data_IF_694251485722
#
_entry.id   IF_694251485722
#
_cell.length_a   1.000
_cell.length_b   1.000
_cell.length_c   1.000
_cell.angle_alpha   90.00
_cell.angle_beta   90.00
_cell.angle_gamma   90.00
#
_symmetry.space_group_name_H-M   'P 1'
#
loop_
_entity.id
_entity.type
_entity.pdbx_description
1 polymer ?
#
# COMPACT_ATOMS: atom_id res chain seq x y z
N UNK A 1 -59.04 -0.35 -62.32
CA UNK A 1 -58.43 -1.49 -61.82
C UNK A 1 -57.08 -1.11 -61.73
N UNK A 2 -56.14 -1.34 -60.49
CA UNK A 2 -54.96 -1.86 -60.49
C UNK A 2 -54.74 -1.36 -58.63
N UNK A 3 -53.88 -2.16 -58.23
CA UNK A 3 -53.91 -2.29 -56.46
C UNK A 3 -52.57 -1.30 -56.68
N UNK A 4 -52.56 -1.08 -55.13
CA UNK A 4 -51.54 -0.60 -54.80
C UNK A 4 -51.69 -0.60 -52.61
N UNK A 5 -50.08 -1.03 -52.33
CA UNK A 5 -49.90 -2.06 -51.16
C UNK A 5 -49.54 -0.84 -50.36
N UNK A 6 -50.06 -1.70 -49.00
CA UNK A 6 -49.38 -0.21 -47.48
C UNK A 6 -48.11 -0.74 -46.82
N UNK A 7 -47.72 0.09 -46.90
CA UNK A 7 -46.53 0.54 -46.28
C UNK A 7 -46.62 1.14 -44.78
N UNK A 8 -46.41 0.87 -43.57
CA UNK A 8 -46.65 0.95 -42.27
C UNK A 8 -45.30 1.12 -41.82
N UNK A 9 -45.45 2.58 -41.24
CA UNK A 9 -44.56 3.45 -40.65
C UNK A 9 -44.43 2.62 -39.22
N UNK A 10 -42.62 2.92 -38.78
CA UNK A 10 -42.39 2.15 -37.43
C UNK A 10 -41.66 3.35 -36.89
N UNK A 11 -42.04 3.94 -35.71
CA UNK A 11 -41.59 4.80 -35.17
C UNK A 11 -40.04 4.15 -34.20
N UNK A 12 -38.53 5.22 -34.73
CA UNK A 12 -37.76 4.74 -33.67
C UNK A 12 -37.66 5.48 -32.53
N UNK A 13 -37.58 5.16 -31.40
CA UNK A 13 -37.05 6.11 -30.13
C UNK A 13 -36.55 5.42 -29.77
N UNK A 14 -35.04 6.28 -30.02
CA UNK A 14 -33.42 6.56 -29.58
C UNK A 14 -33.37 7.00 -28.20
N UNK A 15 -33.13 6.06 -27.28
CA UNK A 15 -32.46 6.34 -25.88
C UNK A 15 -31.44 7.04 -25.90
N UNK A 16 -30.80 8.08 -25.52
CA UNK A 16 -29.35 8.70 -25.51
C UNK A 16 -29.35 8.06 -23.44
N UNK A 17 -28.11 7.14 -23.48
CA UNK A 17 -27.66 7.06 -22.47
C UNK A 17 -26.17 8.39 -22.35
N UNK A 18 -26.90 9.05 -21.23
CA UNK A 18 -25.81 9.96 -20.35
C UNK A 18 -24.33 9.04 -19.86
N UNK A 19 -23.74 9.18 -20.25
CA UNK A 19 -21.79 8.23 -19.13
C UNK A 19 -21.87 9.59 -18.20
N UNK A 20 -22.06 9.38 -16.72
CA UNK A 20 -21.68 9.97 -16.30
C UNK A 20 -20.71 9.29 -15.24
N UNK A 21 -19.50 10.40 -15.09
CA UNK A 21 -17.90 9.90 -14.41
C UNK A 21 -18.37 9.57 -13.08
N UNK A 22 -18.37 8.37 -12.50
CA UNK A 22 -18.90 8.00 -10.88
C UNK A 22 -17.19 7.70 -10.98
N UNK A 23 -17.20 7.91 -9.17
CA UNK A 23 -16.18 8.16 -8.69
C UNK A 23 -16.28 6.34 -7.90
N UNK A 24 -14.69 6.00 -8.11
CA UNK A 24 -15.01 4.34 -7.72
C UNK A 24 -15.67 3.84 -6.21
N UNK A 25 -16.78 2.99 -6.65
CA UNK A 25 -17.49 2.93 -5.77
C UNK A 25 -17.36 1.45 -5.50
N UNK A 26 -17.18 0.26 -4.32
CA UNK A 26 -17.06 -0.59 -4.34
C UNK A 26 -18.19 -1.48 -4.39
N UNK A 27 -18.51 -2.18 -5.40
CA UNK A 27 -20.01 -2.60 -5.82
C UNK A 27 -19.86 -2.83 -7.54
N UNK A 28 -19.63 -3.37 -8.09
CA UNK A 28 -19.76 -4.63 -9.53
C UNK A 28 -18.93 -5.46 -9.96
N UNK A 29 -19.29 -6.76 -9.45
CA UNK A 29 -18.39 -7.71 -9.82
C UNK A 29 -19.15 -8.85 -10.28
N UNK A 30 -19.25 -9.33 -11.08
CA UNK A 30 -20.19 -11.09 -11.66
C UNK A 30 -18.99 -11.70 -10.73
N UNK A 31 -20.10 -13.00 -9.85
CA UNK A 31 -20.24 -14.32 -10.15
C UNK A 31 -19.60 -15.01 -10.92
N UNK A 32 -18.52 -15.01 -11.58
CA UNK A 32 -17.84 -16.31 -12.80
C UNK A 32 -17.46 -17.78 -12.04
N UNK A 33 -18.28 -18.48 -12.33
CA UNK A 33 -17.71 -19.92 -11.60
C UNK A 33 -16.49 -20.47 -11.67
N UNK A 34 -15.57 -21.17 -11.08
CA UNK A 34 -15.16 -22.13 -11.63
C UNK A 34 -13.87 -22.54 -10.12
N UNK A 35 -14.39 -22.85 -8.61
CA UNK A 35 -13.98 -23.06 -7.95
C UNK A 35 -13.05 -24.71 -7.60
N UNK A 36 -11.94 -23.83 -7.70
CA UNK A 36 -10.72 -25.09 -7.77
C UNK A 36 -11.06 -25.84 -5.94
N UNK A 37 -10.22 -26.85 -5.67
CA UNK A 37 -10.66 -27.34 -4.39
C UNK A 37 -10.40 -26.16 -2.83
N UNK A 38 -9.92 -25.57 -3.57
CA UNK A 38 -9.48 -24.39 -2.32
C UNK A 38 -10.78 -23.54 -1.80
N UNK A 39 -11.69 -23.16 -3.40
CA UNK A 39 -12.72 -22.40 -3.16
C UNK A 39 -11.81 -21.01 -3.73
N UNK A 40 -12.63 -19.58 -3.21
CA UNK A 40 -12.78 -18.38 -3.80
C UNK A 40 -11.56 -17.29 -3.10
N UNK A 41 -10.73 -16.74 -3.41
CA UNK A 41 -9.83 -15.82 -2.34
C UNK A 41 -9.94 -14.80 -2.44
N UNK A 42 -10.67 -13.42 -2.00
CA UNK A 42 -10.42 -11.75 -2.11
C UNK A 42 -9.24 -11.20 -1.53
N UNK A 43 -8.67 -11.25 -2.37
CA UNK A 43 -7.21 -10.14 -1.72
C UNK A 43 -7.03 -8.46 -2.09
N UNK A 44 -7.43 -8.02 -1.29
CA UNK A 44 -6.56 -6.53 -1.85
C UNK A 44 -5.44 -6.58 -2.43
N UNK A 45 -5.46 -5.36 -2.90
CA UNK A 45 -3.72 -5.45 -3.44
C UNK A 45 -3.50 -3.58 -2.99
N UNK A 46 -2.65 -3.18 -2.35
CA UNK A 46 -2.58 -1.53 -1.77
C UNK A 46 -1.53 -1.14 -2.47
N UNK A 47 -1.52 0.59 -2.92
CA UNK A 47 -0.63 1.01 -4.44
C UNK A 47 0.60 1.41 -3.42
N UNK A 48 1.28 0.38 -2.89
CA UNK A 48 2.64 0.47 -2.89
C UNK A 48 3.28 -1.11 -3.67
N UNK A 49 4.87 -1.40 -3.79
CA UNK A 49 5.28 -2.53 -4.56
C UNK A 49 5.56 -3.58 -3.57
N UNK A 50 5.98 -2.75 -2.20
CA UNK A 50 6.16 -4.01 -1.27
C UNK A 50 4.84 -4.77 -0.72
N UNK A 51 3.92 -3.91 -0.71
CA UNK A 51 2.62 -4.99 -0.63
C UNK A 51 2.20 -5.62 -1.55
N UNK A 52 2.31 -5.20 -2.87
CA UNK A 52 1.93 -6.05 -4.38
C UNK A 52 2.89 -6.95 -4.33
N UNK A 53 3.88 -7.31 -3.70
CA UNK A 53 4.89 -8.41 -3.76
C UNK A 53 4.41 -9.31 -2.78
N UNK A 54 3.97 -9.19 -1.50
CA UNK A 54 3.34 -10.01 -0.63
C UNK A 54 1.75 -10.43 -1.22
N UNK A 55 1.09 -9.73 -1.76
CA UNK A 55 -0.31 -10.61 -2.37
C UNK A 55 0.16 -10.94 -3.74
N UNK A 56 0.84 -10.93 -4.36
CA UNK A 56 1.35 -11.55 -5.38
C UNK A 56 2.09 -13.21 -5.31
N UNK A 57 2.95 -13.01 -4.18
CA UNK A 57 3.26 -14.56 -3.89
C UNK A 57 2.03 -14.96 -3.47
N UNK A 58 1.22 -14.72 -2.06
CA UNK A 58 0.28 -15.62 -1.73
C UNK A 58 -0.57 -16.09 -2.56
N UNK A 59 -1.01 -14.66 -3.33
CA UNK A 59 -2.02 -15.35 -4.81
C UNK A 59 -1.05 -16.45 -5.83
N UNK A 60 -0.12 -16.22 -5.95
CA UNK A 60 0.42 -17.73 -6.97
C UNK A 60 0.80 -18.46 -6.25
N UNK A 61 0.99 -19.00 -4.99
CA UNK A 61 0.95 -20.20 -4.16
C UNK A 61 -0.63 -20.88 -3.63
N UNK A 62 -1.67 -19.59 -3.21
CA UNK A 62 -3.09 -20.02 -3.86
C UNK A 62 -3.21 -20.69 -4.90
N UNK A 63 -3.42 -19.61 -5.80
CA UNK A 63 -4.02 -20.09 -7.38
C UNK A 63 -3.02 -22.02 -7.38
N UNK A 64 -1.48 -22.08 -7.45
CA UNK A 64 -1.12 -23.07 -8.07
C UNK A 64 -0.48 -23.80 -7.27
N UNK A 65 -0.63 -24.30 -6.07
CA UNK A 65 -0.48 -25.32 -4.96
C UNK A 65 -1.80 -25.76 -4.13
N UNK A 66 -2.91 -24.47 -4.00
CA UNK A 66 -3.93 -25.02 -3.44
C UNK A 66 -5.24 -24.33 -4.14
N UNK A 67 -5.03 -24.42 -5.50
CA UNK A 67 -6.26 -24.47 -6.65
C UNK A 67 -7.15 -23.60 -6.36
N UNK A 68 -6.88 -21.81 -5.88
CA UNK A 68 -7.91 -21.11 -5.39
C UNK A 68 -8.32 -20.40 -6.10
N UNK A 69 -9.27 -20.08 -6.80
CA UNK A 69 -9.93 -18.57 -7.35
C UNK A 69 -9.83 -17.26 -7.04
N UNK A 70 -8.72 -16.82 -7.06
CA UNK A 70 -7.62 -15.51 -6.22
C UNK A 70 -8.99 -13.98 -7.47
N UNK A 71 -9.47 -13.51 -6.75
CA UNK A 71 -9.59 -12.28 -6.74
C UNK A 71 -8.92 -11.04 -6.52
N UNK A 72 -8.14 -10.07 -7.24
CA UNK A 72 -7.18 -9.03 -6.89
C UNK A 72 -7.96 -8.03 -7.20
N UNK A 73 -8.37 -6.71 -6.01
CA UNK A 73 -8.39 -5.80 -5.70
C UNK A 73 -8.01 -4.78 -5.41
N UNK A 74 -7.80 -4.16 -5.96
CA UNK A 74 -6.55 -2.96 -6.11
C UNK A 74 -7.54 -1.67 -5.36
N UNK A 75 -7.02 -1.14 -4.17
CA UNK A 75 -7.92 -0.77 -3.26
C UNK A 75 -6.92 0.34 -2.20
N UNK A 76 -6.93 1.07 -1.61
CA UNK A 76 -6.15 2.19 -0.47
C UNK A 76 -6.50 1.15 0.53
N UNK A 77 -5.40 1.28 1.62
CA UNK A 77 -5.37 0.57 2.63
C UNK A 77 -6.91 0.74 3.21
N UNK A 78 -7.47 1.41 4.22
CA UNK A 78 -8.28 2.05 4.66
C UNK A 78 -9.65 1.72 3.81
N UNK A 79 -9.40 1.53 2.72
CA UNK A 79 -10.72 1.15 2.15
C UNK A 79 -10.74 -0.37 1.97
N UNK A 80 -9.63 -1.12 1.80
CA UNK A 80 -9.69 -3.01 2.10
C UNK A 80 -10.61 -3.08 3.46
N UNK A 81 -10.34 -2.51 4.19
CA UNK A 81 -11.12 -2.86 5.60
C UNK A 81 -12.80 -2.46 5.75
N UNK A 82 -13.02 -1.44 4.45
CA UNK A 82 -14.86 -1.95 4.74
C UNK A 82 -15.21 -2.97 3.92
N UNK A 83 -14.42 -3.57 2.70
CA UNK A 83 -14.93 -4.48 2.16
C UNK A 83 -15.17 -5.96 3.02
N UNK A 84 -14.38 -6.13 4.43
CA UNK A 84 -14.60 -7.24 5.09
C UNK A 84 -15.75 -7.79 5.44
N UNK A 85 -16.61 -6.66 6.23
CA UNK A 85 -18.30 -6.89 6.25
C UNK A 85 -19.09 -7.43 5.09
N UNK A 86 -18.94 -7.09 3.68
CA UNK A 86 -19.37 -7.51 2.87
C UNK A 86 -19.03 -9.03 2.26
N UNK A 87 -17.99 -8.91 2.64
CA UNK A 87 -17.17 -10.17 2.15
C UNK A 87 -16.74 -10.23 0.81
N UNK A 88 -16.27 -8.61 0.19
CA UNK A 88 -15.54 -8.28 -1.05
C UNK A 88 -13.97 -8.25 -1.00
N UNK A 89 -14.01 -8.29 0.43
CA UNK A 89 -11.61 -8.26 0.29
C UNK A 89 -12.08 -9.79 2.46
N UNK A 90 -10.94 -10.53 2.18
CA UNK A 90 -11.03 -11.63 2.89
C UNK A 90 -9.61 -11.28 3.47
N UNK A 91 -8.61 -10.78 2.73
CA UNK A 91 -7.24 -10.41 3.45
C UNK A 91 -6.32 -9.13 2.99
N UNK A 92 -5.97 -8.38 4.15
CA UNK A 92 -5.20 -7.45 3.69
C UNK A 92 -3.65 -7.88 4.46
N UNK A 93 -2.63 -7.84 3.61
CA UNK A 93 -1.16 -8.94 3.90
C UNK A 93 -0.29 -7.93 4.45
N UNK A 94 -0.48 -7.31 4.37
CA UNK A 94 0.15 -5.99 4.86
C UNK A 94 -0.14 -4.71 5.99
N UNK A 95 -0.54 -4.60 6.69
CA UNK A 95 -0.85 -3.42 7.33
C UNK A 95 -0.08 -2.65 8.31
N UNK A 96 0.34 -1.11 7.84
CA UNK A 96 0.91 -0.40 8.43
C UNK A 96 0.07 0.18 10.20
N UNK A 97 -0.30 -0.42 10.93
CA UNK A 97 -0.80 -0.18 12.01
C UNK A 97 -2.20 0.32 11.86
N UNK A 98 -2.76 1.31 12.29
CA UNK A 98 -4.14 1.49 11.81
C UNK A 98 -5.08 0.92 13.26
N UNK A 99 -5.03 1.85 14.66
CA UNK A 99 -5.06 1.32 16.16
C UNK A 99 -6.96 1.80 15.71
N UNK A 100 -7.46 3.11 15.14
CA UNK A 100 -8.69 3.23 14.41
C UNK A 100 -9.59 2.56 13.90
N UNK A 101 -9.01 1.43 12.84
CA UNK A 101 -9.67 1.06 12.06
C UNK A 101 -9.54 -0.34 13.01
N UNK A 102 -8.42 -0.85 13.40
CA UNK A 102 -8.81 -1.99 14.12
C UNK A 102 -10.27 -1.99 15.46
N UNK A 103 -9.79 -0.86 15.99
CA UNK A 103 -11.15 -0.51 16.82
C UNK A 103 -12.81 -0.70 16.51
N UNK A 104 -12.63 0.08 15.04
CA UNK A 104 -13.88 -0.02 14.57
C UNK A 104 -14.17 -1.48 13.85
N UNK A 105 -13.39 -2.23 13.54
CA UNK A 105 -13.70 -3.25 12.16
C UNK A 105 -13.87 -4.89 13.55
N UNK A 106 -12.27 -5.00 14.16
CA UNK A 106 -12.09 -5.99 14.92
C UNK A 106 -13.17 -5.91 16.30
N UNK A 107 -12.76 -4.61 17.61
CA UNK A 107 -13.55 -4.40 18.23
C UNK A 107 -15.52 -4.38 18.41
N UNK A 108 -15.65 -3.09 17.78
CA UNK A 108 -16.69 -2.93 17.43
C UNK A 108 -17.51 -3.33 16.54
N UNK A 109 -17.46 -3.40 15.87
CA UNK A 109 -18.51 -4.37 14.15
C UNK A 109 -18.20 -5.67 14.52
N UNK A 110 -16.95 -6.27 14.65
CA UNK A 110 -16.57 -7.63 14.72
C UNK A 110 -16.56 -8.17 13.34
N UNK A 111 -16.30 -7.81 12.00
CA UNK A 111 -16.20 -8.37 10.91
C UNK A 111 -14.37 -8.29 10.33
N UNK A 112 -13.63 -8.11 11.15
CA UNK A 112 -12.21 -8.51 10.97
C UNK A 112 -11.26 -8.85 12.04
N UNK A 113 -10.49 -9.81 11.92
CA UNK A 113 -10.00 -10.18 12.71
C UNK A 113 -8.19 -10.17 12.93
N UNK A 114 -7.07 -10.51 13.45
CA UNK A 114 -6.10 -10.34 13.47
C UNK A 114 -5.87 -11.79 12.89
N UNK A 115 -4.51 -12.08 11.45
CA UNK A 115 -3.86 -12.70 11.38
C UNK A 115 -2.62 -13.51 11.77
N UNK A 116 -2.28 -11.86 12.37
CA UNK A 116 -0.96 -12.01 12.75
C UNK A 116 0.23 -11.33 12.41
N UNK A 117 1.40 -11.42 12.75
CA UNK A 117 2.68 -11.16 11.59
C UNK A 117 2.92 -11.09 10.18
N UNK A 118 3.08 -10.41 9.01
CA UNK A 118 3.83 -10.64 8.13
C UNK A 118 5.15 -11.34 8.25
N UNK A 119 5.89 -10.89 8.91
CA UNK A 119 7.53 -11.04 9.34
C UNK A 119 8.00 -9.89 8.64
N UNK A 120 7.33 -8.87 8.22
CA UNK A 120 8.02 -7.91 7.89
C UNK A 120 8.21 -6.31 8.84
N UNK A 121 9.50 -6.07 9.12
CA UNK A 121 9.41 -4.90 10.46
C UNK A 121 9.57 -3.36 9.25
N UNK A 122 8.37 -2.99 9.71
CA UNK A 122 8.62 -1.72 9.18
C UNK A 122 8.88 -0.50 9.68
N UNK A 123 9.56 0.35 8.71
CA UNK A 123 9.91 1.68 9.72
C UNK A 123 9.24 3.22 8.88
N UNK A 124 8.74 3.98 8.78
CA UNK A 124 8.42 5.42 8.10
C UNK A 124 9.34 6.55 8.85
N UNK A 125 9.49 7.47 8.01
CA UNK A 125 9.89 8.66 8.02
C UNK A 125 10.43 9.33 6.90
N UNK A 126 11.20 10.74 7.10
CA UNK A 126 11.89 11.70 6.66
C UNK A 126 13.37 11.14 5.90
N UNK A 127 13.28 11.65 5.05
CA UNK A 127 14.57 10.85 4.37
C UNK A 127 15.04 12.36 3.15
N UNK A 128 16.28 12.29 3.16
CA UNK A 128 17.50 12.96 2.03
C UNK A 128 17.78 12.70 1.19
N UNK A 129 18.45 12.51 0.01
CA UNK A 129 20.00 12.23 -0.48
C UNK A 129 20.95 11.73 -0.23
N UNK A 130 21.69 11.06 -0.49
CA UNK A 130 22.84 11.07 -0.02
C UNK A 130 23.92 12.14 0.10
N UNK A 131 23.73 12.46 -1.29
CA UNK A 131 24.44 14.16 -1.37
C UNK A 131 24.23 15.01 -0.66
N UNK A 132 23.06 15.08 -0.31
CA UNK A 132 22.60 16.64 0.26
C UNK A 132 23.48 16.56 1.87
N UNK A 133 22.96 14.83 2.15
CA UNK A 133 23.49 15.14 3.69
C UNK A 133 25.03 14.74 3.95
N UNK A 134 25.83 14.26 2.91
CA UNK A 134 27.24 14.71 2.91
C UNK A 134 27.59 16.10 2.40
N UNK A 135 26.85 17.11 2.25
CA UNK A 135 26.88 18.70 1.94
C UNK A 135 26.44 19.31 3.09
N UNK A 136 25.44 18.78 3.92
CA UNK A 136 25.10 19.65 4.95
C UNK A 136 24.77 18.66 5.97
N UNK A 137 26.14 17.89 6.72
CA UNK A 137 25.93 17.00 7.52
C UNK A 137 24.80 17.11 8.41
N UNK A 138 24.41 18.54 8.87
CA UNK A 138 23.80 18.69 10.57
C UNK A 138 22.15 18.77 9.73
N UNK A 139 22.06 18.63 8.56
CA UNK A 139 20.68 18.66 7.90
C UNK A 139 19.74 17.30 8.49
N UNK A 140 19.66 16.44 8.62
CA UNK A 140 19.47 14.91 8.92
C UNK A 140 18.97 15.34 10.62
N UNK A 141 19.58 16.17 11.41
CA UNK A 141 18.62 17.03 12.64
C UNK A 141 17.51 17.44 12.65
N UNK A 142 16.27 17.36 12.46
CA UNK A 142 15.05 17.83 12.49
C UNK A 142 14.64 19.17 13.36
N UNK A 143 16.18 19.31 14.46
CA UNK A 143 16.05 21.02 15.06
C UNK A 143 16.63 22.19 14.21
N UNK A 144 17.43 21.44 13.07
CA UNK A 144 18.08 22.18 12.06
C UNK A 144 17.06 22.39 10.86
N UNK A 145 16.31 21.94 10.56
CA UNK A 145 15.55 21.75 9.04
C UNK A 145 15.14 23.87 8.56
N UNK A 146 14.71 24.28 9.68
CA UNK A 146 14.49 25.71 9.29
C UNK A 146 15.07 26.56 8.75
N UNK A 147 16.49 26.51 9.33
CA UNK A 147 17.62 26.40 8.48
C UNK A 147 17.71 26.32 7.07
N UNK A 148 17.33 25.57 6.46
CA UNK A 148 17.10 24.73 5.11
C UNK A 148 16.06 24.91 4.40
N UNK A 149 14.96 25.56 4.85
CA UNK A 149 13.30 25.70 4.60
C UNK A 149 13.51 26.40 3.34
N UNK A 150 14.38 27.51 2.53
CA UNK A 150 14.24 28.32 1.39
C UNK A 150 14.49 27.30 0.46
N UNK A 151 15.78 26.32 0.97
CA UNK A 151 16.15 25.79 0.27
C UNK A 151 15.61 24.72 -0.88
N UNK A 152 14.21 24.07 -0.21
CA UNK A 152 13.25 23.00 -0.33
C UNK A 152 12.12 23.91 -1.00
N UNK A 153 11.90 25.51 -1.56
CA UNK A 153 11.01 25.60 -2.08
C UNK A 153 10.66 25.39 -3.21
N UNK A 154 9.12 25.41 -3.10
CA UNK A 154 8.25 24.90 -4.78
C UNK A 154 7.38 25.76 -4.78
N UNK A 155 7.08 25.88 -6.05
CA UNK A 155 5.35 26.58 -6.13
C UNK A 155 4.34 26.04 -5.42
N UNK A 156 4.14 24.98 -4.58
CA UNK A 156 3.19 24.58 -3.95
C UNK A 156 3.41 24.61 -2.70
N UNK A 157 4.85 25.01 -2.31
CA UNK A 157 4.86 25.22 -0.85
C UNK A 157 4.87 26.71 -0.90
N UNK A 158 5.12 27.05 -1.81
CA UNK A 158 5.23 28.98 -1.96
C UNK A 158 6.23 29.44 -1.04
N UNK A 159 5.83 30.45 0.15
CA UNK A 159 7.02 30.39 1.11
C UNK A 159 7.91 30.03 1.66
N UNK A 160 7.42 28.29 2.27
CA UNK A 160 7.70 27.59 2.94
C UNK A 160 8.33 26.87 2.20
N UNK A 161 9.69 25.60 2.57
CA UNK A 161 10.34 24.66 2.10
C UNK A 161 8.96 23.34 1.89
N UNK A 162 9.20 22.31 0.75
CA UNK A 162 8.55 21.32 0.62
C UNK A 162 8.88 20.45 1.89
N UNK A 163 8.02 19.66 2.25
CA UNK A 163 8.33 18.03 2.89
C UNK A 163 7.28 17.33 1.67
N UNK A 164 7.83 16.77 1.24
CA UNK A 164 7.86 15.98 -0.46
C UNK A 164 6.82 14.26 0.77
N UNK A 165 5.44 14.00 0.68
CA UNK A 165 4.76 12.77 1.02
C UNK A 165 4.23 12.25 -0.23
N UNK A 166 3.81 10.78 -0.06
CA UNK A 166 2.83 10.31 -1.03
C UNK A 166 1.75 9.94 -1.54
N UNK A 167 1.20 9.00 -1.47
CA UNK A 167 -0.32 9.05 -1.72
C UNK A 167 -0.71 9.71 -0.24
N UNK A 168 -2.05 10.01 -0.40
CA UNK A 168 -2.83 11.16 0.70
C UNK A 168 -3.26 9.73 1.53
N UNK A 169 -3.84 8.46 1.17
CA UNK A 169 -4.27 7.55 1.97
C UNK A 169 -2.81 6.72 2.22
N UNK A 170 -1.46 7.03 2.55
CA UNK A 170 -0.74 6.04 3.10
C UNK A 170 -0.46 6.55 4.31
N UNK A 171 -0.35 6.13 5.50
CA UNK A 171 -0.26 6.75 6.72
C UNK A 171 0.95 7.30 6.66
N UNK A 172 0.40 8.28 7.12
CA UNK A 172 1.37 9.71 7.56
C UNK A 172 1.10 10.30 8.71
N UNK A 173 1.57 11.24 9.71
CA UNK A 173 1.81 12.13 10.71
C UNK A 173 2.05 13.50 9.73
N UNK A 174 2.96 13.34 9.01
CA UNK A 174 3.89 14.68 8.54
C UNK A 174 3.10 16.06 8.61
N UNK A 175 1.78 16.22 8.49
CA UNK A 175 1.13 17.09 8.56
C UNK A 175 1.37 18.27 10.41
N UNK A 176 1.27 16.95 10.98
CA UNK A 176 0.81 17.33 12.38
C UNK A 176 2.75 17.36 13.20
N UNK A 177 3.88 16.82 12.38
CA UNK A 177 4.83 16.91 12.86
C UNK A 177 5.46 18.06 12.33
N UNK A 178 5.27 18.86 11.50
CA UNK A 178 5.52 20.37 10.72
C UNK A 178 4.87 20.83 11.35
N UNK A 179 3.59 21.02 11.76
CA UNK A 179 2.68 21.93 12.70
C UNK A 179 3.77 21.95 14.06
N UNK A 180 4.07 20.82 14.86
CA UNK A 180 3.73 20.83 15.91
C UNK A 180 5.12 21.06 16.00
N UNK A 181 6.44 20.59 15.25
CA UNK A 181 7.93 20.80 15.60
C UNK A 181 8.39 22.26 15.30
N UNK A 182 7.31 23.39 14.93
CA UNK A 182 7.08 24.72 14.18
C UNK A 182 8.40 24.62 13.10
N UNK A 183 7.92 23.76 12.46
CA UNK A 183 8.53 23.60 11.06
C UNK A 183 7.82 24.85 9.72
N UNK A 184 9.26 25.69 9.13
CA UNK A 184 8.97 26.28 7.97
C UNK A 184 8.57 25.44 7.09
N UNK A 185 7.76 24.43 7.04
CA UNK A 185 7.45 23.13 5.86
C UNK A 185 6.50 23.41 5.47
N UNK A 186 5.81 23.21 4.19
CA UNK A 186 4.65 22.84 3.87
C UNK A 186 4.46 21.15 3.08
N UNK A 187 3.72 20.59 3.97
CA UNK A 187 3.44 19.23 3.53
C UNK A 187 2.89 19.01 2.12
N UNK A 188 3.57 18.17 0.95
CA UNK A 188 2.90 18.16 -0.64
C UNK A 188 3.05 16.60 -1.01
N UNK A 189 1.65 16.31 -0.93
CA UNK A 189 1.78 14.99 -1.51
C UNK A 189 1.66 15.18 -2.81
N UNK A 190 2.98 14.10 -3.57
CA UNK A 190 3.15 13.22 -4.93
C UNK A 190 2.36 12.82 -5.39
N UNK A 191 1.52 12.09 -4.44
CA UNK A 191 0.41 11.11 -5.04
C UNK A 191 0.41 9.73 -5.30
N UNK A 192 1.84 9.25 -5.32
CA UNK A 192 2.29 7.99 -5.73
C UNK A 192 3.58 7.72 -4.77
N UNK A 193 4.26 6.29 -4.21
CA UNK A 193 5.20 5.54 -3.86
C UNK A 193 5.87 6.12 -5.40
N UNK A 194 5.78 5.26 -6.40
CA UNK A 194 6.75 6.27 -7.62
C UNK A 194 7.23 7.54 -7.66
N UNK A 195 6.49 8.52 -7.56
CA UNK A 195 6.98 9.71 -7.24
C UNK A 195 7.49 10.36 -6.53
N UNK A 196 7.56 9.72 -5.10
CA UNK A 196 8.61 9.86 -3.96
C UNK A 196 9.96 9.24 -5.09
N UNK A 197 9.99 8.03 -5.43
CA UNK A 197 10.85 7.46 -5.85
C UNK A 197 11.94 7.53 -6.64
N UNK A 198 10.95 8.54 -7.81
CA UNK A 198 11.36 9.46 -8.98
C UNK A 198 11.92 10.49 -8.06
N UNK A 199 11.76 10.93 -7.01
CA UNK A 199 12.10 12.59 -6.93
C UNK A 199 13.60 12.70 -6.00
N UNK A 200 13.43 11.31 -5.07
CA UNK A 200 14.79 10.99 -4.55
C UNK A 200 15.75 10.54 -5.56
N UNK A 201 15.13 9.68 -6.99
CA UNK A 201 16.38 9.55 -7.82
C UNK A 201 17.02 10.77 -8.70
N UNK A 202 15.95 11.31 -8.98
CA UNK A 202 16.06 12.82 -9.43
C UNK A 202 17.20 13.61 -8.62
N UNK A 203 16.64 13.87 -7.50
CA UNK A 203 17.49 14.85 -6.62
C UNK A 203 18.89 13.92 -6.64
N UNK A 204 19.58 12.58 -6.04
CA UNK A 204 20.46 12.32 -6.10
C UNK A 204 21.22 12.48 -7.76
N UNK A 205 20.54 12.23 -8.50
CA UNK A 205 21.56 11.98 -10.02
C UNK A 205 21.78 13.54 -10.39
N UNK A 206 21.16 14.43 -10.30
CA UNK A 206 20.82 15.93 -10.54
C UNK A 206 21.47 17.06 -9.07
N UNK A 207 21.66 16.35 -8.55
CA UNK A 207 21.84 17.44 -7.15
C UNK A 207 20.88 18.34 -6.46
N UNK A 208 19.85 18.40 -6.42
CA UNK A 208 18.61 18.94 -6.23
C UNK A 208 18.18 18.53 -5.57
N UNK A 209 17.91 19.85 -4.02
CA UNK A 209 17.25 19.27 -3.13
C UNK A 209 16.17 19.15 -2.52
N UNK A 210 15.89 17.77 -2.05
CA UNK A 210 14.78 17.09 -1.79
C UNK A 210 14.63 16.89 -0.21
N UNK A 211 13.72 16.92 0.46
CA UNK A 211 13.35 16.16 1.85
C UNK A 211 11.77 15.53 1.29
N UNK A 212 11.70 14.14 2.62
CA UNK A 212 10.53 13.53 1.74
C UNK A 212 9.86 12.68 2.69
N UNK A 213 8.79 12.16 2.99
CA UNK A 213 8.20 10.78 3.42
C UNK A 213 8.99 9.78 2.78
N UNK A 214 9.42 8.45 3.24
CA UNK A 214 9.79 7.57 2.43
C UNK A 214 9.51 5.99 3.94
N UNK A 215 10.18 5.25 3.59
CA UNK A 215 9.56 3.92 4.52
C UNK A 215 10.82 2.72 4.26
N UNK A 216 11.20 2.18 4.85
CA UNK A 216 11.61 0.61 5.15
C UNK A 216 10.40 -0.70 5.52
N UNK A 217 10.87 -1.56 5.26
CA UNK A 217 11.63 -2.18 3.58
C UNK A 217 11.47 -1.45 2.57
N UNK A 218 12.01 -1.06 1.60
CA UNK A 218 12.12 -0.67 0.28
C UNK A 218 13.77 -0.81 -0.55
N UNK A 219 13.26 -1.33 -1.61
CA UNK A 219 14.13 -1.95 -2.47
C UNK A 219 15.04 -0.83 -3.81
N UNK A 220 14.42 0.56 -2.71
CA UNK A 220 15.77 1.93 -3.61
C UNK A 220 16.42 1.84 -2.87
N UNK A 221 16.57 1.65 -1.43
CA UNK A 221 17.62 1.70 -0.47
C UNK A 221 19.14 0.91 -1.31
N UNK A 222 18.77 -0.06 -1.99
CA UNK A 222 19.79 -0.70 -2.39
C UNK A 222 20.02 -0.02 -3.78
N UNK A 223 20.15 0.91 -4.54
CA UNK A 223 20.31 1.93 -5.36
C UNK A 223 21.05 2.86 -4.72
N UNK A 224 19.86 3.88 -3.91
CA UNK A 224 20.21 5.11 -3.06
C UNK A 224 20.27 4.98 -1.54
N UNK A 225 21.39 5.16 -1.18
CA UNK A 225 21.20 4.67 0.63
C UNK A 225 20.71 6.10 0.96
N UNK A 226 19.54 6.14 0.83
CA UNK A 226 18.83 7.29 1.08
C UNK A 226 19.00 8.03 2.90
N UNK A 227 19.00 8.93 3.44
CA UNK A 227 19.76 9.07 4.67
C UNK A 227 18.61 9.44 5.82
N UNK A 228 18.03 8.93 7.20
CA UNK A 228 16.91 9.10 7.70
C UNK A 228 16.91 10.25 8.32
N UNK A 229 16.22 11.28 8.52
CA UNK A 229 16.51 12.69 9.31
C UNK A 229 16.02 12.19 10.65
N UNK A 230 17.07 12.49 11.91
CA UNK A 230 16.39 12.03 12.93
C UNK A 230 15.30 12.63 13.66
N UNK A 231 14.21 12.27 13.84
CA UNK A 231 12.65 13.26 14.42
C UNK A 231 12.94 12.61 15.57
N UNK A 232 12.45 13.56 16.29
CA UNK A 232 12.24 13.81 18.11
C UNK A 232 11.70 12.27 18.05
N UNK A 233 12.53 11.07 19.05
CA UNK A 233 12.16 9.72 19.32
C UNK A 233 10.40 9.68 19.54
N UNK A 234 10.21 8.33 19.06
CA UNK A 234 9.01 7.53 19.54
C UNK A 234 9.06 7.33 20.71
N UNK A 235 7.89 7.43 21.34
CA UNK A 235 7.47 6.63 22.83
C UNK A 235 6.07 6.35 22.76
N UNK A 236 5.90 5.37 23.30
CA UNK A 236 4.46 4.64 23.26
C UNK A 236 3.48 6.38 23.76
N UNK A 237 2.23 6.06 22.98
CA UNK A 237 0.90 6.66 22.91
C UNK A 237 1.34 8.37 22.52
N UNK A 238 2.78 8.94 21.94
CA UNK A 238 2.93 9.76 21.28
C UNK A 238 2.25 9.98 19.84
N UNK A 239 1.43 8.99 19.30
CA UNK A 239 0.65 9.37 18.19
C UNK A 239 -0.93 8.69 18.42
N UNK A 240 -0.82 8.70 20.20
CA UNK A 240 -2.53 8.42 20.52
C UNK A 240 -3.54 9.70 20.27
N UNK A 241 -2.91 10.57 19.69
CA UNK A 241 -3.55 11.83 19.41
C UNK A 241 -3.32 12.47 18.14
N UNK A 242 -3.87 12.07 17.11
CA UNK A 242 -3.16 12.61 15.63
C UNK A 242 -3.05 14.12 15.47
N UNK A 243 -3.59 15.18 16.65
CA UNK A 243 -3.37 16.49 16.13
C UNK A 243 -2.02 17.04 17.17
N UNK A 244 -1.89 16.43 17.70
CA UNK A 244 -0.09 16.70 18.87
C UNK A 244 0.51 15.43 18.76
N UNK A 245 1.05 14.40 17.42
CA UNK A 245 1.83 14.45 17.27
C UNK A 245 3.26 14.97 17.10
N UNK A 246 4.30 14.78 18.05
CA UNK A 246 5.61 15.67 17.60
C UNK A 246 6.30 14.64 17.72
N UNK A 247 6.72 13.37 17.69
CA UNK A 247 8.13 12.71 17.01
C UNK A 247 7.86 11.64 15.97
N UNK A 248 8.84 10.87 16.10
CA UNK A 248 8.98 10.46 15.16
C UNK A 248 8.39 9.24 14.85
N UNK A 249 8.08 7.98 13.83
CA UNK A 249 7.39 7.02 13.85
C UNK A 249 7.43 5.65 14.79
N UNK A 250 6.40 5.41 14.85
CA UNK A 250 7.24 3.80 15.40
C UNK A 250 7.76 2.48 14.79
N UNK A 251 8.31 1.57 15.31
CA UNK A 251 8.64 0.66 14.59
C UNK A 251 7.52 0.14 14.28
N UNK A 252 7.12 -0.95 13.02
CA UNK A 252 6.09 -1.70 12.62
C UNK A 252 6.23 -2.91 12.69
N UNK A 253 5.41 -3.58 13.03
CA UNK A 253 5.42 -5.42 13.00
C UNK A 253 4.20 -4.97 12.05
N UNK A 254 4.29 -5.31 10.91
CA UNK A 254 3.37 -5.42 9.88
C UNK A 254 2.66 -7.03 10.03
N UNK A 255 1.36 -6.65 9.94
CA UNK A 255 0.50 -7.59 10.07
C UNK A 255 -0.62 -7.79 8.85
N UNK A 256 -1.34 -8.96 8.95
CA UNK A 256 -2.12 -9.17 8.51
C UNK A 256 -3.92 -9.32 9.24
N UNK A 257 -4.80 -8.38 8.28
CA UNK A 257 -6.54 -8.35 8.46
C UNK A 257 -6.82 -9.25 7.85
N UNK A 258 -7.89 -10.22 8.45
CA UNK A 258 -8.50 -10.71 7.12
C UNK A 258 -10.26 -10.46 7.77
N UNK A 259 -11.05 -11.15 6.95
CA UNK A 259 -12.71 -11.16 7.46
C UNK A 259 -12.75 -11.93 8.13
N UNK A 260 -13.57 -11.74 9.45
CA UNK A 260 -13.98 -12.88 10.31
C UNK A 260 -14.80 -13.92 9.35
N UNK A 261 -15.48 -13.60 8.48
CA UNK A 261 -15.71 -14.70 8.11
C UNK A 261 -15.19 -15.64 7.37
N UNK A 262 -13.78 -15.54 6.89
CA UNK A 262 -13.31 -16.02 6.08
C UNK A 262 -11.85 -16.60 7.01
N UNK A 263 -11.76 -16.05 7.98
CA UNK A 263 -11.46 -16.81 9.39
C UNK A 263 -12.10 -17.83 9.56
N UNK A 264 -13.04 -17.77 10.32
CA UNK A 264 -13.99 -18.75 10.88
C UNK A 264 -14.66 -20.07 10.11
N UNK A 265 -14.19 -19.48 8.30
CA UNK A 265 -14.42 -20.88 7.72
C UNK A 265 -13.23 -21.20 7.43
N UNK A 266 -12.15 -21.32 7.99
CA UNK A 266 -10.88 -21.96 8.51
C UNK A 266 -10.18 -22.79 7.24
N UNK A 267 -10.59 -22.86 5.36
CA UNK A 267 -10.09 -23.17 4.69
C UNK A 267 -8.93 -22.89 4.11
N UNK A 268 -8.12 -23.58 2.73
CA UNK A 268 -7.07 -23.45 2.92
C UNK A 268 -6.60 -22.20 2.24
N UNK A 269 -6.98 -20.99 1.82
CA UNK A 269 -6.36 -20.05 1.89
C UNK A 269 -6.66 -19.34 3.13
N UNK A 270 -7.11 -19.30 3.80
CA UNK A 270 -7.41 -19.13 5.57
C UNK A 270 -5.59 -19.27 6.21
N UNK A 271 -5.57 -20.90 5.67
CA UNK A 271 -4.37 -20.79 6.45
C UNK A 271 -2.98 -20.79 5.70
N UNK A 272 -3.08 -20.49 4.66
CA UNK A 272 -2.34 -20.36 3.80
C UNK A 272 -1.58 -18.52 4.31
N UNK A 273 -2.40 -17.70 4.53
CA UNK A 273 -2.25 -16.18 4.50
C UNK A 273 -2.19 -16.56 6.36
N UNK A 274 -2.90 -17.26 6.83
CA UNK A 274 -2.69 -17.19 8.53
C UNK A 274 -1.04 -17.36 8.94
N UNK A 275 -0.74 -18.59 8.06
CA UNK A 275 1.05 -19.21 8.11
C UNK A 275 1.81 -18.21 7.51
N UNK A 276 1.71 -17.47 6.88
CA UNK A 276 2.37 -16.76 6.08
C UNK A 276 3.35 -15.82 6.52
N UNK A 277 4.53 -15.86 6.53
CA UNK A 277 5.44 -15.59 7.28
C UNK A 277 6.68 -14.99 6.62
N UNK A 278 7.67 -14.30 6.03
CA UNK A 278 8.62 -14.04 5.18
C UNK A 278 9.53 -12.30 5.83
N UNK A 279 10.70 -12.51 5.49
CA UNK A 279 11.50 -11.40 5.88
C UNK A 279 11.44 -10.06 5.14
N UNK A 280 12.02 -8.81 5.30
CA UNK A 280 12.20 -7.83 4.68
C UNK A 280 13.23 -8.17 3.60
N UNK A 281 13.87 -9.20 3.38
CA UNK A 281 14.82 -9.27 2.26
C UNK A 281 14.12 -9.70 0.74
N UNK A 282 13.08 -10.93 1.39
CA UNK A 282 12.02 -11.59 0.31
C UNK A 282 10.84 -10.65 0.05
N UNK A 283 10.78 -10.02 1.10
CA UNK A 283 10.04 -9.13 0.12
C UNK A 283 9.94 -7.74 -0.70
N UNK A 284 11.69 -7.44 -0.39
CA UNK A 284 12.12 -6.66 -1.42
C UNK A 284 12.53 -7.29 -2.34
N UNK A 285 13.33 -8.85 -2.54
CA UNK A 285 13.26 -9.32 -3.61
C UNK A 285 12.68 -9.21 -4.73
N UNK A 286 11.27 -9.66 -4.15
CA UNK A 286 10.04 -9.88 -4.97
C UNK A 286 9.67 -8.13 -5.53
N UNK A 287 9.57 -7.30 -4.59
CA UNK A 287 9.43 -5.67 -4.99
C UNK A 287 10.03 -5.65 -5.67
N UNK A 288 11.41 -5.55 -6.13
CA UNK A 288 12.93 -4.79 -6.96
C UNK A 288 12.12 -5.83 -7.89
N UNK A 289 11.76 -6.62 -8.07
CA UNK A 289 11.48 -7.67 -9.36
C UNK A 289 10.30 -7.01 -9.95
N UNK A 290 9.62 -6.83 -9.53
CA UNK A 290 7.99 -5.97 -10.22
C UNK A 290 8.87 -4.82 -10.51
N UNK A 291 9.48 -3.62 -9.96
CA UNK A 291 9.60 -2.56 -9.70
C UNK A 291 10.36 -2.08 -10.83
N UNK A 292 11.84 -2.94 -10.69
CA UNK A 292 12.86 -2.93 -11.23
C UNK A 292 13.07 -3.28 -12.73
N UNK A 293 12.87 -5.07 -12.29
CA UNK A 293 13.21 -5.83 -13.95
C UNK A 293 12.16 -5.97 -14.27
N UNK A 294 10.66 -5.05 -13.85
CA UNK A 294 9.60 -4.84 -15.19
C UNK A 294 8.84 -5.90 -15.17
N UNK A 295 8.68 -7.01 -14.35
CA UNK A 295 8.25 -8.20 -14.27
C UNK A 295 6.74 -7.83 -14.02
N UNK A 296 5.84 -8.65 -14.11
CA UNK A 296 4.38 -9.10 -13.64
C UNK A 296 4.55 -9.44 -12.44
N UNK A 297 3.92 -9.22 -11.10
CA UNK A 297 3.79 -9.20 -9.94
C UNK A 297 3.35 -11.17 -9.98
N UNK A 298 2.83 -11.64 -10.86
CA UNK A 298 2.96 -13.23 -11.18
C UNK A 298 4.20 -13.44 -11.60
N UNK A 299 4.92 -13.16 -12.49
CA UNK A 299 5.65 -13.88 -12.76
C UNK A 299 7.21 -13.69 -11.65
N UNK A 300 7.05 -12.33 -10.78
CA UNK A 300 7.96 -11.94 -10.03
C UNK A 300 8.02 -12.87 -8.69
N UNK A 301 6.58 -13.14 -8.04
CA UNK A 301 6.12 -14.23 -7.61
C UNK A 301 6.35 -16.00 -7.84
N UNK A 302 6.17 -15.91 -8.94
CA UNK A 302 6.74 -17.34 -9.12
C UNK A 302 8.10 -17.70 -9.59
N UNK A 303 8.82 -16.51 -10.02
CA UNK A 303 10.44 -16.47 -9.79
C UNK A 303 11.16 -16.70 -8.60
N UNK A 304 10.41 -15.98 -7.25
CA UNK A 304 10.57 -16.12 -6.16
C UNK A 304 10.24 -17.77 -5.46
N UNK A 305 8.84 -18.27 -5.70
CA UNK A 305 8.49 -19.45 -4.88
C UNK A 305 9.11 -20.43 -5.51
N UNK A 306 9.46 -20.58 -6.91
CA UNK A 306 10.32 -22.05 -7.18
C UNK A 306 11.90 -21.72 -6.95
N UNK A 307 12.33 -20.46 -6.27
CA UNK A 307 13.36 -20.50 -5.48
C UNK A 307 13.50 -21.08 -4.19
N UNK A 308 12.17 -20.78 -3.10
CA UNK A 308 12.08 -20.96 -2.07
C UNK A 308 11.15 -21.65 -1.87
N UNK A 309 11.14 -23.03 -2.38
CA UNK A 309 10.04 -23.72 -2.13
C UNK A 309 9.54 -24.83 -0.65
N UNK A 310 11.45 -24.56 -0.08
CA UNK A 310 10.55 -25.20 2.05
C UNK A 310 10.29 -24.27 2.26
N UNK A 311 10.15 -22.57 1.81
CA UNK A 311 9.31 -21.54 2.81
C UNK A 311 7.75 -21.59 2.14
N UNK A 312 7.57 -21.66 1.12
CA UNK A 312 6.26 -22.63 0.66
C UNK A 312 5.92 -23.52 1.36
N UNK A 313 6.09 -24.55 1.87
CA UNK A 313 5.70 -26.05 2.39
C UNK A 313 5.80 -25.83 3.57
N UNK A 314 5.74 -24.54 4.48
CA UNK A 314 6.01 -24.02 5.33
C UNK A 314 4.25 -23.20 5.74
N UNK A 315 4.24 -22.84 4.80
CA UNK A 315 2.81 -21.99 4.89
C UNK A 315 1.62 -23.30 4.47
N UNK A 316 1.63 -24.09 3.59
CA UNK A 316 0.25 -25.01 3.12
C UNK A 316 0.16 -25.32 4.38
N UNK A 317 -1.67 -25.48 4.35
CA UNK A 317 -2.23 -26.39 5.13
C UNK A 317 -1.48 -28.01 5.25
N UNK A 318 -1.18 -28.47 6.64
CA UNK A 318 -0.78 -29.78 7.20
C UNK A 318 -2.18 -30.74 6.58
N UNK A 319 -1.53 -31.63 6.07
CA UNK A 319 -1.95 -32.79 5.28
C UNK A 319 -2.88 -33.63 6.89
#
# INVERSE_FOLDING_TARGET
>A
MTRSTWVRAGVLLAAMAMAGCGGAKVGESSSGGGSGDCGDFNIAINPWVGYEANAAVLAYVAETELGCTVTKKDLKEEVAWQGFGTGEVDAVVENWGHDDLRKKYIDEQKTAVSAGSTGVEGQIGWYVPPWLAEKYPDITDWNNLNKYADMFRTSESGAQGQLLDGDPSFVTNDEALVKNLNLNYKVVYGGSETALIQAFRQAEANKTPVIGYFYSPQWLFAEIELVKVDLPKYTAGCDADPEKIACDYPDYDLDKIVSKKFADAGGPAYQLVKNFQWTNDDQNEVAKSIAEDKLSPEAAAKKWVDANKDKIQAWLPKS
#
